data_IF_309712832327
#
_entry.id   IF_309712832327
#
_cell.length_a   1.000
_cell.length_b   1.000
_cell.length_c   1.000
_cell.angle_alpha   90.00
_cell.angle_beta   90.00
_cell.angle_gamma   90.00
#
_symmetry.space_group_name_H-M   'P 1'
#
loop_
_entity.id
_entity.type
_entity.pdbx_description
1 polymer ?
#
# COMPACT_ATOMS: atom_id res chain seq x y z
N UNK A 1 13.79 -8.31 22.42
CA UNK A 1 15.66 -8.56 23.32
C UNK A 1 16.19 -9.36 22.06
N UNK A 2 15.39 -10.43 20.97
CA UNK A 2 16.00 -10.62 19.83
C UNK A 2 16.99 -10.01 18.92
N UNK A 3 15.97 -8.68 18.27
CA UNK A 3 17.07 -7.53 18.08
C UNK A 3 17.79 -6.37 18.35
N UNK A 4 17.81 -6.75 19.47
CA UNK A 4 19.26 -5.76 20.30
C UNK A 4 19.89 -7.38 20.70
N UNK A 5 20.07 -8.73 20.55
CA UNK A 5 21.10 -9.30 21.09
C UNK A 5 21.70 -9.15 18.91
N UNK A 6 20.94 -9.26 17.94
CA UNK A 6 21.40 -9.77 16.67
C UNK A 6 22.28 -8.10 16.44
N UNK A 7 21.65 -7.09 16.96
CA UNK A 7 22.67 -5.91 16.64
C UNK A 7 24.11 -5.90 17.39
N UNK A 8 23.95 -6.15 18.49
CA UNK A 8 25.34 -6.03 19.19
C UNK A 8 26.31 -7.64 18.89
N UNK A 9 25.84 -8.86 18.20
CA UNK A 9 26.88 -9.46 17.73
C UNK A 9 27.28 -8.79 16.25
N UNK A 10 26.34 -7.97 15.83
CA UNK A 10 26.88 -7.49 14.26
C UNK A 10 27.15 -6.40 14.54
N UNK A 11 27.67 -5.62 15.73
CA UNK A 11 28.68 -4.86 15.95
C UNK A 11 27.61 -3.37 15.71
N UNK A 12 26.54 -3.25 15.82
CA UNK A 12 25.58 -2.13 15.44
C UNK A 12 25.46 -1.56 16.92
N UNK A 13 25.41 -0.24 16.95
CA UNK A 13 25.12 0.59 18.44
C UNK A 13 23.80 -0.01 18.93
N UNK A 14 22.82 -0.15 18.12
CA UNK A 14 21.17 -0.13 18.48
C UNK A 14 20.78 -1.07 17.54
N UNK A 15 19.57 -1.86 17.83
CA UNK A 15 18.64 -2.14 16.98
C UNK A 15 17.99 -1.54 15.92
N UNK A 16 17.77 -0.42 15.83
CA UNK A 16 17.45 0.90 14.94
C UNK A 16 18.65 1.49 14.41
N UNK A 17 19.44 1.42 14.26
CA UNK A 17 20.81 1.32 14.03
C UNK A 17 20.73 0.19 12.49
N UNK A 18 20.81 -1.03 13.29
CA UNK A 18 20.74 -1.98 12.49
C UNK A 18 19.90 -2.47 11.46
N UNK A 19 18.71 -2.30 11.83
CA UNK A 19 17.42 -2.12 10.81
C UNK A 19 17.43 -1.42 9.78
N UNK A 20 18.08 0.20 9.86
CA UNK A 20 17.88 0.99 9.03
C UNK A 20 19.41 0.88 8.10
N UNK A 21 20.59 0.19 8.46
CA UNK A 21 21.50 -0.09 7.89
C UNK A 21 21.60 -0.84 6.98
N UNK A 22 20.34 -1.41 6.39
CA UNK A 22 20.20 -2.41 5.70
C UNK A 22 19.67 -1.85 4.00
N UNK A 23 19.46 -1.05 4.05
CA UNK A 23 18.58 0.41 3.29
C UNK A 23 19.45 1.52 3.02
N UNK A 24 20.67 1.73 4.02
CA UNK A 24 21.69 2.38 3.87
C UNK A 24 20.86 3.94 4.33
N UNK A 25 20.20 3.82 5.50
CA UNK A 25 19.13 4.71 5.75
C UNK A 25 19.88 5.39 6.92
N UNK A 26 20.33 6.94 7.11
CA UNK A 26 20.52 7.39 8.22
C UNK A 26 19.52 7.50 9.45
N UNK A 27 19.50 7.61 10.62
CA UNK A 27 18.95 7.27 12.23
C UNK A 27 18.45 8.73 12.27
N UNK A 28 19.55 9.81 11.36
CA UNK A 28 18.43 11.12 11.11
C UNK A 28 17.29 11.07 10.70
N UNK A 29 17.14 10.47 9.36
CA UNK A 29 15.78 10.22 8.76
C UNK A 29 15.12 9.81 10.02
N UNK A 30 15.04 8.79 10.37
CA UNK A 30 13.77 8.54 11.08
C UNK A 30 13.49 9.59 12.46
N UNK A 31 14.54 10.31 12.69
CA UNK A 31 14.47 11.16 13.93
C UNK A 31 13.39 12.33 13.50
N UNK A 32 14.49 13.01 11.43
CA UNK A 32 13.34 13.73 11.29
C UNK A 32 11.70 13.47 10.77
N UNK A 33 11.66 11.99 10.97
CA UNK A 33 9.79 11.82 10.13
C UNK A 33 9.42 11.64 11.94
N UNK A 34 9.89 11.86 13.00
CA UNK A 34 8.74 11.49 13.95
C UNK A 34 8.70 13.56 14.79
N UNK A 35 9.91 14.25 13.83
CA UNK A 35 10.11 15.43 14.43
C UNK A 35 8.47 16.15 13.15
N UNK A 36 8.76 16.02 12.12
CA UNK A 36 8.17 15.75 10.77
C UNK A 36 6.63 16.01 10.93
N UNK A 37 6.25 14.54 11.67
CA UNK A 37 5.04 14.15 11.92
C UNK A 37 4.45 15.36 13.00
N UNK A 38 5.19 15.04 14.02
CA UNK A 38 4.50 16.33 15.23
C UNK A 38 4.01 17.56 15.14
N UNK A 39 5.13 17.98 14.04
CA UNK A 39 4.89 19.29 13.10
C UNK A 39 3.41 19.83 12.82
N UNK A 40 3.08 18.67 11.73
CA UNK A 40 1.98 18.74 11.45
C UNK A 40 0.30 17.94 11.67
N UNK A 41 0.91 17.77 13.14
CA UNK A 41 -0.33 17.28 14.42
C UNK A 41 -1.52 18.32 14.54
N UNK A 42 -1.74 19.52 13.99
CA UNK A 42 -1.95 20.60 14.24
C UNK A 42 -3.18 20.83 13.27
N UNK A 43 -2.62 20.28 11.83
CA UNK A 43 -3.60 20.36 10.70
C UNK A 43 -4.05 19.01 10.99
N UNK A 44 -3.65 18.00 11.39
CA UNK A 44 -4.76 16.33 11.62
C UNK A 44 -5.71 17.02 12.59
N UNK A 45 -5.70 17.86 13.70
CA UNK A 45 -6.35 18.17 14.78
C UNK A 45 -7.26 19.22 14.24
N UNK A 46 -7.27 19.71 13.01
CA UNK A 46 -8.10 20.82 12.34
C UNK A 46 -9.17 20.22 11.45
N UNK A 47 -8.61 19.04 11.06
CA UNK A 47 -9.23 18.07 10.30
C UNK A 47 -10.42 17.73 11.42
N UNK A 48 -9.65 16.80 12.21
CA UNK A 48 -10.70 16.15 13.25
C UNK A 48 -12.26 17.25 13.48
N UNK A 49 -11.31 18.09 13.81
CA UNK A 49 -12.62 19.19 14.47
C UNK A 49 -13.46 19.45 13.31
N UNK A 50 -13.21 19.73 12.21
CA UNK A 50 -14.02 19.77 11.07
C UNK A 50 -14.91 18.54 10.69
N UNK A 51 -14.25 17.20 11.41
CA UNK A 51 -15.40 16.19 10.85
C UNK A 51 -16.03 16.43 12.19
N UNK A 52 -15.62 16.59 13.54
CA UNK A 52 -16.93 17.18 14.48
C UNK A 52 -18.11 17.86 14.06
N UNK A 53 -17.45 18.93 13.49
CA UNK A 53 -18.90 20.43 13.76
C UNK A 53 -19.37 19.56 12.31
N UNK A 54 -18.75 18.52 11.10
CA UNK A 54 -19.90 18.40 10.16
C UNK A 54 -20.66 17.24 10.17
N UNK A 55 -20.49 16.39 11.37
CA UNK A 55 -21.41 15.66 11.41
C UNK A 55 -21.99 15.56 13.07
N UNK A 56 -21.75 16.81 13.02
CA UNK A 56 -22.97 17.55 14.18
C UNK A 56 -23.01 17.14 15.61
N UNK A 57 -21.86 16.36 15.98
CA UNK A 57 -21.47 15.78 17.45
C UNK A 57 -20.55 16.50 18.41
N UNK A 58 -21.09 16.44 19.59
CA UNK A 58 -20.85 17.11 21.03
C UNK A 58 -18.86 16.45 21.08
N UNK A 59 -19.29 15.30 21.14
CA UNK A 59 -18.31 14.45 21.18
C UNK A 59 -17.37 13.29 20.23
N UNK A 60 -15.91 13.42 20.17
CA UNK A 60 -16.15 12.64 18.60
C UNK A 60 -14.88 11.53 19.34
N UNK A 61 -15.61 10.58 19.12
CA UNK A 61 -14.74 8.93 19.50
C UNK A 61 -14.06 8.79 18.47
N UNK A 62 -13.31 7.19 18.35
CA UNK A 62 -12.59 6.45 17.11
C UNK A 62 -13.04 5.70 16.22
N UNK A 63 -14.24 5.57 16.77
CA UNK A 63 -15.37 4.73 15.95
C UNK A 63 -16.32 6.15 14.71
N UNK A 64 -16.48 7.37 14.86
CA UNK A 64 -16.58 8.92 13.97
C UNK A 64 -15.59 8.62 13.39
N UNK A 65 -14.21 8.62 13.22
CA UNK A 65 -13.15 8.95 12.05
C UNK A 65 -13.38 8.11 11.00
N UNK A 66 -14.56 6.84 10.96
CA UNK A 66 -14.34 6.20 9.47
C UNK A 66 -16.18 6.46 9.40
N UNK A 67 -16.91 7.43 10.24
CA UNK A 67 -18.35 7.80 9.43
C UNK A 67 -17.73 8.78 8.06
N UNK A 68 -18.83 8.50 7.09
CA UNK A 68 -19.05 9.30 5.80
C UNK A 68 -19.12 10.71 6.28
N UNK A 69 -18.31 11.80 5.79
CA UNK A 69 -19.03 13.49 5.96
C UNK A 69 -19.78 13.79 5.05
N UNK A 70 -20.12 12.70 3.98
CA UNK A 70 -20.80 13.38 2.55
C UNK A 70 -21.65 12.08 2.34
N UNK A 71 -23.13 12.35 1.93
CA UNK A 71 -23.81 11.13 1.56
C UNK A 71 -23.16 10.06 0.66
N UNK A 72 -23.45 8.99 1.29
CA UNK A 72 -23.11 7.37 0.72
C UNK A 72 -23.12 7.86 -0.72
N UNK A 73 -22.15 7.61 -1.47
CA UNK A 73 -22.42 7.03 -3.08
C UNK A 73 -22.31 5.56 -3.07
N UNK A 74 -23.79 5.21 -3.30
CA UNK A 74 -23.52 3.72 -3.58
C UNK A 74 -22.95 3.25 -4.94
N UNK A 75 -21.79 3.06 -5.10
CA UNK A 75 -20.60 2.68 -6.13
C UNK A 75 -20.53 1.29 -6.55
N UNK A 76 -21.22 0.61 -6.96
CA UNK A 76 -21.31 -0.98 -7.00
C UNK A 76 -19.90 -1.24 -8.26
N UNK A 77 -18.92 -0.81 -8.05
CA UNK A 77 -18.29 -1.25 -9.22
C UNK A 77 -17.60 -2.69 -9.54
N UNK A 78 -18.06 -3.32 -10.61
CA UNK A 78 -17.09 -4.65 -10.48
C UNK A 78 -15.71 -4.54 -11.16
N UNK A 79 -15.25 -6.17 -11.02
CA UNK A 79 -13.90 -5.86 -11.22
C UNK A 79 -13.46 -5.66 -12.56
N UNK A 80 -14.30 -5.89 -13.52
CA UNK A 80 -14.24 -5.40 -15.07
C UNK A 80 -14.14 -4.14 -15.15
N UNK A 81 -15.28 -3.33 -14.56
CA UNK A 81 -15.02 -2.00 -14.47
C UNK A 81 -13.51 -1.44 -13.72
N UNK A 82 -13.51 -1.81 -12.56
CA UNK A 82 -12.02 -1.48 -12.20
C UNK A 82 -11.06 -1.80 -12.86
N UNK A 83 -10.83 -2.35 -13.74
CA UNK A 83 -9.74 -2.70 -14.90
C UNK A 83 -9.69 -1.61 -15.75
N UNK A 84 -11.05 -1.25 -16.20
CA UNK A 84 -10.51 -0.10 -16.91
C UNK A 84 -10.75 1.55 -16.53
N UNK A 85 -11.18 1.38 -15.28
CA UNK A 85 -10.64 2.81 -14.58
C UNK A 85 -9.18 2.84 -13.81
N UNK A 86 -8.65 1.49 -13.88
CA UNK A 86 -7.57 1.46 -13.36
C UNK A 86 -6.30 1.77 -14.74
N UNK A 87 -6.69 1.60 -15.77
CA UNK A 87 -5.83 1.58 -16.76
C UNK A 87 -6.37 2.56 -17.77
N UNK A 88 -7.33 3.66 -16.96
CA UNK A 88 -7.16 5.07 -17.66
C UNK A 88 -6.73 5.94 -17.02
N UNK A 89 -6.70 5.45 -15.36
CA UNK A 89 -6.17 6.46 -14.45
C UNK A 89 -4.52 6.46 -14.03
N UNK A 90 -3.75 5.14 -14.90
CA UNK A 90 -2.74 4.77 -14.83
C UNK A 90 -1.85 5.17 -16.46
N UNK A 91 -2.49 5.57 -17.25
CA UNK A 91 -2.40 6.03 -18.43
C UNK A 91 -1.15 7.16 -18.79
N UNK A 92 -1.41 8.03 -17.77
CA UNK A 92 0.01 9.07 -17.90
C UNK A 92 1.44 7.96 -16.94
N UNK A 93 1.55 6.75 -16.94
CA UNK A 93 2.66 6.28 -16.78
C UNK A 93 3.77 5.53 -17.85
N UNK A 94 2.32 6.25 -18.99
CA UNK A 94 3.19 5.59 -20.35
C UNK A 94 2.72 4.33 -21.15
N UNK A 95 3.05 3.48 -22.10
CA UNK A 95 2.26 2.85 -23.04
C UNK A 95 3.20 1.25 -22.67
N UNK A 96 4.62 1.67 -22.32
CA UNK A 96 4.76 0.27 -21.75
C UNK A 96 4.33 -0.26 -20.59
N UNK A 97 4.21 0.79 -19.50
CA UNK A 97 3.63 0.52 -18.66
C UNK A 97 2.24 -0.30 -18.93
N UNK A 98 1.52 0.25 -19.57
CA UNK A 98 -0.33 0.25 -19.94
C UNK A 98 -0.15 -1.61 -20.34
N UNK A 99 1.02 -1.70 -21.11
CA UNK A 99 1.22 -2.80 -21.59
C UNK A 99 1.24 -3.94 -20.50
N UNK A 100 2.53 -3.75 -19.86
CA UNK A 100 2.41 -5.02 -18.61
C UNK A 100 1.49 -4.61 -17.67
N UNK A 101 0.39 -3.67 -17.59
CA UNK A 101 -0.65 -4.17 -16.82
C UNK A 101 -1.79 -4.67 -17.09
N UNK A 102 -1.98 -4.89 -18.71
CA UNK A 102 -2.88 -5.51 -19.51
C UNK A 102 -2.63 -6.92 -19.74
N UNK A 103 -0.91 -7.59 -19.23
CA UNK A 103 -0.82 -8.61 -19.39
C UNK A 103 -1.25 -9.13 -18.06
N UNK A 104 -0.65 -8.64 -17.21
CA UNK A 104 -0.86 -8.81 -15.53
C UNK A 104 -2.53 -8.87 -15.76
N UNK A 105 -3.01 -8.23 -16.15
CA UNK A 105 -5.02 -9.31 -16.00
C UNK A 105 -5.09 -9.92 -16.84
N UNK A 106 -4.58 -10.40 -18.26
CA UNK A 106 -4.92 -11.53 -19.43
C UNK A 106 -4.46 -12.70 -18.62
N UNK A 107 -3.31 -12.70 -17.86
CA UNK A 107 -2.34 -13.94 -17.19
C UNK A 107 -2.36 -14.34 -16.10
N UNK A 108 -3.80 -14.27 -15.54
CA UNK A 108 -4.03 -14.70 -14.43
C UNK A 108 -2.96 -14.21 -12.74
N UNK A 109 -2.52 -12.99 -13.00
CA UNK A 109 -1.32 -12.48 -11.82
C UNK A 109 -2.41 -12.61 -10.65
N UNK A 110 -3.76 -12.48 -10.37
CA UNK A 110 -5.14 -11.23 -10.06
C UNK A 110 -5.56 -12.60 -9.26
N UNK A 111 -5.61 -13.20 -8.43
CA UNK A 111 -6.68 -13.73 -7.84
C UNK A 111 -7.73 -13.23 -6.92
N UNK A 112 -8.48 -12.83 -7.21
CA UNK A 112 -10.16 -11.71 -7.27
C UNK A 112 -11.01 -12.32 -6.32
N UNK A 113 -11.65 -13.07 -6.41
CA UNK A 113 -12.89 -13.53 -5.62
C UNK A 113 -12.02 -13.96 -3.92
N UNK A 114 -13.13 -13.53 -3.05
CA UNK A 114 -13.53 -13.85 -1.67
C UNK A 114 -13.83 -15.64 -1.61
N UNK A 115 -12.81 -16.07 -0.56
CA UNK A 115 -13.41 -17.86 -0.22
C UNK A 115 -13.19 -17.71 0.62
N UNK A 116 -13.50 -18.87 1.21
CA UNK A 116 -13.45 -20.13 2.40
C UNK A 116 -11.88 -20.46 2.57
N UNK A 117 -11.19 -20.11 3.82
CA UNK A 117 -10.02 -19.61 4.45
C UNK A 117 -8.85 -18.90 3.60
N UNK A 118 -9.46 -17.63 2.64
CA UNK A 118 -8.64 -16.90 1.78
C UNK A 118 -8.57 -15.82 3.32
N UNK A 119 -7.07 -15.46 3.42
CA UNK A 119 -7.21 -14.18 4.00
C UNK A 119 -7.17 -12.90 3.86
N UNK A 120 -8.11 -12.14 4.21
CA UNK A 120 -8.72 -11.06 4.41
C UNK A 120 -7.08 -9.82 3.59
N UNK A 121 -7.76 -8.81 3.09
CA UNK A 121 -6.83 -8.17 2.98
C UNK A 121 -6.44 -8.42 1.25
N UNK A 122 -5.49 -7.54 0.98
CA UNK A 122 -4.80 -7.60 -0.32
C UNK A 122 -3.27 -7.43 0.06
N UNK A 123 -2.51 -8.25 -1.17
CA UNK A 123 -1.15 -7.76 -1.12
C UNK A 123 -0.80 -8.62 -2.30
N UNK A 124 0.88 -7.52 -2.71
CA UNK A 124 1.51 -8.24 -3.96
C UNK A 124 2.06 -9.23 -3.19
N UNK A 125 2.78 -10.36 -4.34
CA UNK A 125 3.80 -10.88 -3.91
C UNK A 125 4.10 -12.22 -5.19
N UNK A 126 5.24 -12.45 -4.94
CA UNK A 126 6.10 -13.51 -5.72
C UNK A 126 7.25 -13.86 -5.70
N UNK A 127 8.13 -14.85 -6.29
CA UNK A 127 9.60 -15.20 -6.12
C UNK A 127 10.28 -14.49 -7.67
N UNK A 128 11.43 -14.28 -7.55
CA UNK A 128 12.23 -14.17 -8.61
C UNK A 128 12.00 -15.16 -10.14
N UNK A 129 12.18 -14.74 -10.86
CA UNK A 129 12.25 -15.95 -11.73
C UNK A 129 10.48 -16.15 -12.50
N UNK A 130 9.62 -15.47 -11.14
CA UNK A 130 8.14 -15.96 -11.50
C UNK A 130 7.44 -14.46 -11.72
N UNK A 131 6.34 -14.40 -12.57
CA UNK A 131 5.06 -13.00 -12.43
C UNK A 131 5.07 -12.45 -10.98
N UNK A 132 4.63 -11.62 -10.58
CA UNK A 132 4.20 -11.07 -9.47
C UNK A 132 2.73 -11.48 -9.07
N UNK A 133 2.16 -11.70 -8.04
CA UNK A 133 0.87 -12.18 -7.95
C UNK A 133 0.13 -11.47 -6.85
N UNK A 134 -0.73 -11.05 -7.47
CA UNK A 134 -1.73 -10.00 -6.12
C UNK A 134 -3.09 -11.02 -5.42
N UNK A 135 -3.11 -11.29 -4.13
CA UNK A 135 -4.44 -11.51 -3.74
C UNK A 135 -5.31 -10.19 -3.29
N UNK A 136 -6.37 -10.28 -4.04
CA UNK A 136 -7.49 -9.86 -3.45
C UNK A 136 -8.56 -10.59 -2.53
N UNK A 137 -9.70 -9.57 -2.14
CA UNK A 137 -10.99 -9.71 -1.42
C UNK A 137 -11.74 -8.89 -2.12
N UNK A 138 -12.28 -9.14 -3.70
CA UNK A 138 -13.27 -8.25 -4.43
C UNK A 138 -14.69 -7.98 -3.66
N UNK A 139 -14.87 -6.97 -3.44
CA UNK A 139 -16.23 -6.35 -2.40
C UNK A 139 -17.51 -5.63 -3.69
N UNK A 140 -16.43 -4.99 -4.50
CA UNK A 140 -17.42 -4.32 -5.64
C UNK A 140 -17.47 -2.66 -5.14
N UNK A 141 -16.50 -2.80 -4.26
CA UNK A 141 -15.91 -1.30 -3.74
C UNK A 141 -15.15 -0.28 -4.46
N UNK A 142 -15.42 1.29 -3.91
CA UNK A 142 -14.50 2.19 -4.67
C UNK A 142 -12.64 1.82 -3.90
N UNK A 143 -13.19 1.60 -2.88
CA UNK A 143 -12.16 1.21 -1.67
C UNK A 143 -10.99 0.00 -2.55
N UNK A 144 -11.84 -1.13 -3.16
CA UNK A 144 -10.75 -2.02 -3.65
C UNK A 144 -10.66 -1.72 -5.50
N UNK A 145 -11.25 -0.72 -5.76
CA UNK A 145 -10.70 0.09 -7.25
C UNK A 145 -9.16 0.35 -6.86
N UNK A 146 -8.98 1.59 -5.76
CA UNK A 146 -7.78 1.74 -5.42
C UNK A 146 -6.74 0.66 -4.91
N UNK A 147 -7.31 -0.42 -4.21
CA UNK A 147 -6.77 -1.56 -3.76
C UNK A 147 -6.03 -2.01 -4.79
N UNK A 148 -6.78 -2.34 -5.81
CA UNK A 148 -6.31 -2.81 -7.14
C UNK A 148 -5.43 -1.95 -7.89
N UNK A 149 -5.24 -0.76 -8.13
CA UNK A 149 -4.50 0.32 -8.47
C UNK A 149 -2.83 -0.46 -7.77
N UNK A 150 -3.09 0.20 -6.15
CA UNK A 150 -2.12 0.03 -5.32
C UNK A 150 -1.14 -1.13 -5.25
N UNK A 151 -1.96 -2.30 -5.44
CA UNK A 151 -1.35 -3.67 -5.89
C UNK A 151 -0.68 -4.33 -6.57
N UNK A 152 -1.17 -3.23 -7.69
CA UNK A 152 -0.73 -3.21 -9.63
C UNK A 152 0.94 -2.45 -9.50
N UNK A 153 0.98 -1.60 -8.43
CA UNK A 153 1.85 -0.79 -8.51
C UNK A 153 3.26 -1.71 -7.93
N UNK A 154 2.98 -2.24 -7.01
CA UNK A 154 4.04 -3.16 -5.98
C UNK A 154 4.31 -4.65 -7.29
N UNK A 155 3.37 -4.81 -7.68
CA UNK A 155 3.65 -5.44 -8.75
C UNK A 155 4.80 -5.33 -10.41
N UNK A 156 4.13 -4.01 -10.71
CA UNK A 156 4.84 -3.34 -11.50
C UNK A 156 6.45 -3.22 -10.97
N UNK A 157 6.81 -2.74 -9.67
CA UNK A 157 7.76 -2.39 -9.32
C UNK A 157 8.50 -3.65 -9.26
N UNK A 158 7.83 -4.48 -9.05
CA UNK A 158 8.72 -6.52 -8.71
C UNK A 158 9.21 -6.87 -10.11
N UNK A 159 8.10 -6.55 -10.94
CA UNK A 159 8.34 -7.22 -13.09
C UNK A 159 9.53 -5.92 -12.85
N UNK A 160 9.84 -5.05 -12.76
CA UNK A 160 10.84 -4.60 -13.32
C UNK A 160 12.26 -4.58 -12.60
N UNK A 161 12.49 -4.48 -11.18
CA UNK A 161 13.38 -5.09 -10.27
C UNK A 161 13.92 -6.43 -10.80
N UNK A 162 13.19 -7.23 -10.90
CA UNK A 162 13.16 -8.63 -11.51
C UNK A 162 13.69 -9.21 -12.79
N UNK A 163 13.19 -7.84 -13.85
CA UNK A 163 13.80 -8.27 -15.27
C UNK A 163 14.94 -6.86 -15.17
N UNK A 164 15.67 -6.39 -14.16
CA UNK A 164 16.64 -5.40 -14.49
C UNK A 164 17.67 -5.58 -13.53
N UNK A 165 17.37 -6.31 -12.28
CA UNK A 165 18.27 -6.30 -11.27
C UNK A 165 18.38 -7.63 -10.61
N UNK A 166 19.97 -8.52 -10.24
CA UNK A 166 20.33 -9.59 -10.27
C UNK A 166 19.37 -9.88 -8.28
N UNK A 167 19.14 -10.89 -8.44
CA UNK A 167 18.36 -11.87 -6.90
C UNK A 167 18.65 -11.07 -5.93
N UNK A 168 19.93 -10.82 -5.54
CA UNK A 168 20.24 -10.19 -4.29
C UNK A 168 19.80 -8.81 -4.42
N UNK A 169 19.33 -7.99 -5.58
CA UNK A 169 18.62 -6.56 -5.50
C UNK A 169 17.10 -7.40 -5.08
N UNK A 170 16.52 -7.93 -5.22
CA UNK A 170 14.97 -8.72 -5.57
C UNK A 170 13.62 -7.98 -4.43
N UNK A 171 14.35 -7.52 -3.38
CA UNK A 171 13.76 -6.47 -2.71
C UNK A 171 12.98 -5.36 -3.29
N UNK A 172 11.83 -4.53 -2.27
CA UNK A 172 11.58 -3.00 -2.46
C UNK A 172 10.76 -2.82 -0.93
#
# INVERSE_FOLDING_TARGET
KAHNFKAKVRNYQSARQSALNQNNIPETVFDNLIVAVNEKLPLMHRYIELRKKVLGIDELHMYDLYTPLVKDVDMNITFEEAKEIVLKGLEPLGDEYQQILKEGFNNRWIDVEENKGKRSGAYSSGTYGTNPYILLNWNNSIDNTFTLAHELGHSLHSYYTRKNQPYCYGDY
#
